data_IF_463998640116
#
_entry.id   IF_463998640116
#
_cell.length_a   1.000
_cell.length_b   1.000
_cell.length_c   1.000
_cell.angle_alpha   90.00
_cell.angle_beta   90.00
_cell.angle_gamma   90.00
#
_symmetry.space_group_name_H-M   'P 1'
#
loop_
_entity.id
_entity.type
_entity.pdbx_description
1 polymer ?
#
# COMPACT_ATOMS: atom_id res chain seq x y z
N UNK A 1 3.53 67.51 -9.95
CA UNK A 1 3.17 66.01 -11.31
C UNK A 1 3.96 64.85 -11.26
N UNK A 2 5.14 64.47 -10.36
CA UNK A 2 6.42 63.90 -11.17
C UNK A 2 6.15 62.79 -9.55
N UNK A 3 5.60 62.97 -8.64
CA UNK A 3 5.53 61.98 -7.50
C UNK A 3 4.61 60.68 -8.06
N UNK A 4 3.15 61.71 -8.13
CA UNK A 4 2.42 60.19 -9.31
C UNK A 4 2.36 59.59 -9.56
N UNK A 5 3.42 59.43 -10.66
CA UNK A 5 3.91 58.36 -11.70
C UNK A 5 4.87 57.37 -10.90
N UNK A 6 5.49 57.65 -10.15
CA UNK A 6 6.31 56.79 -9.42
C UNK A 6 5.69 55.97 -8.33
N UNK A 7 4.66 56.60 -7.65
CA UNK A 7 3.59 55.40 -7.20
C UNK A 7 2.78 54.45 -8.25
N UNK A 8 2.40 55.22 -9.63
CA UNK A 8 1.74 54.09 -10.60
C UNK A 8 2.70 52.76 -11.06
N UNK A 9 4.06 53.34 -11.39
CA UNK A 9 4.87 52.45 -11.51
C UNK A 9 5.26 51.38 -10.43
N UNK A 10 5.18 52.02 -9.43
CA UNK A 10 5.08 51.07 -8.13
C UNK A 10 4.05 49.77 -7.58
N UNK A 11 2.94 50.23 -8.11
CA UNK A 11 2.03 49.93 -8.27
C UNK A 11 1.64 48.44 -9.33
N UNK A 12 2.15 48.78 -10.33
CA UNK A 12 2.31 48.13 -11.19
C UNK A 12 3.23 46.97 -11.32
N UNK A 13 4.51 47.55 -10.99
CA UNK A 13 5.80 46.17 -10.64
C UNK A 13 5.30 45.35 -9.15
N UNK A 14 4.36 45.70 -8.52
CA UNK A 14 4.11 44.64 -7.59
C UNK A 14 2.66 43.80 -7.66
N UNK A 15 2.13 44.29 -8.91
CA UNK A 15 1.12 43.21 -9.39
C UNK A 15 1.41 42.35 -10.48
N UNK A 16 2.77 42.83 -10.87
CA UNK A 16 3.48 41.88 -11.83
C UNK A 16 4.21 40.39 -11.83
N UNK A 17 4.53 40.63 -10.04
CA UNK A 17 5.65 40.10 -8.96
C UNK A 17 4.79 38.67 -8.35
N UNK A 18 2.87 38.66 -8.61
CA UNK A 18 2.36 37.68 -8.16
C UNK A 18 1.76 37.02 -9.28
N UNK A 19 2.64 36.77 -10.41
CA UNK A 19 1.87 36.26 -11.65
C UNK A 19 2.62 35.08 -11.45
N UNK A 20 3.91 34.72 -11.08
CA UNK A 20 4.87 33.82 -11.57
C UNK A 20 5.23 32.70 -10.35
N UNK A 21 4.11 31.85 -9.74
CA UNK A 21 4.32 30.74 -8.87
C UNK A 21 2.85 30.07 -8.97
N UNK A 22 2.41 30.12 -10.08
CA UNK A 22 0.92 28.99 -10.30
C UNK A 22 1.85 27.48 -10.45
N UNK A 23 2.10 27.12 -9.39
CA UNK A 23 2.04 25.75 -9.43
C UNK A 23 1.22 24.78 -10.07
N UNK A 24 1.48 24.54 -11.44
CA UNK A 24 -0.43 23.39 -11.81
C UNK A 24 0.52 22.19 -10.40
N UNK A 25 -1.06 21.90 -10.01
CA UNK A 25 -1.12 20.95 -9.25
C UNK A 25 -2.91 20.48 -8.90
N UNK A 26 -2.97 19.34 -9.60
CA UNK A 26 -4.15 18.77 -9.35
C UNK A 26 -5.11 18.98 -9.84
N UNK A 27 -5.87 18.50 -10.62
CA UNK A 27 -7.01 17.95 -10.88
C UNK A 27 -7.43 16.51 -11.73
N UNK A 28 -7.28 15.42 -10.72
CA UNK A 28 -7.77 14.10 -10.93
C UNK A 28 -9.10 14.21 -11.43
N UNK A 29 -9.27 13.16 -12.35
CA UNK A 29 -10.46 13.04 -12.88
C UNK A 29 -11.28 12.22 -11.58
N UNK A 30 -12.50 13.39 -11.69
CA UNK A 30 -13.75 12.74 -11.44
C UNK A 30 -14.11 12.02 -11.97
N UNK A 31 -14.40 10.76 -12.13
CA UNK A 31 -15.61 10.23 -12.50
C UNK A 31 -16.71 9.83 -11.85
N UNK A 32 -17.72 11.00 -12.90
CA UNK A 32 -18.91 11.04 -12.35
C UNK A 32 -19.72 9.76 -12.71
N UNK A 33 -19.73 8.82 -11.57
CA UNK A 33 -20.58 7.74 -11.40
C UNK A 33 -22.17 8.46 -11.28
N UNK A 34 -22.82 8.39 -12.36
CA UNK A 34 -23.98 8.93 -12.78
C UNK A 34 -24.70 7.72 -11.90
N UNK A 35 -25.18 7.80 -10.93
CA UNK A 35 -25.80 6.87 -10.07
C UNK A 35 -27.60 7.19 -10.89
N UNK A 36 -27.59 6.51 -11.54
CA UNK A 36 -28.59 6.57 -12.41
C UNK A 36 -29.64 5.50 -11.21
N UNK A 37 -30.80 5.83 -10.69
CA UNK A 37 -31.49 5.18 -9.96
C UNK A 37 -32.08 4.30 -11.13
N UNK A 38 -31.44 2.90 -10.53
CA UNK A 38 -32.76 1.81 -11.12
C UNK A 38 -33.37 1.89 -10.30
N UNK A 39 -34.94 1.96 -10.67
CA UNK A 39 -36.39 1.74 -10.37
C UNK A 39 -36.40 0.14 -11.06
N UNK A 40 -35.64 -0.87 -9.83
CA UNK A 40 -36.06 -1.95 -10.45
C UNK A 40 -37.72 -2.26 -9.97
N UNK A 41 -38.59 -2.18 -10.78
CA UNK A 41 -40.00 -2.41 -10.12
C UNK A 41 -39.94 -4.16 -10.35
N UNK A 42 -39.89 -4.91 -9.09
CA UNK A 42 -40.05 -6.07 -8.82
C UNK A 42 -41.25 -6.20 -8.33
N UNK A 43 -42.17 -6.09 -8.79
CA UNK A 43 -43.62 -6.73 -8.64
C UNK A 43 -44.16 -8.29 -9.26
N UNK A 44 -44.10 -8.89 -8.17
CA UNK A 44 -44.46 -9.93 -8.66
C UNK A 44 -44.25 -10.94 -7.18
N UNK A 45 -45.93 -11.34 -6.17
CA UNK A 45 -46.03 -12.30 -5.20
C UNK A 45 -46.69 -11.49 -4.57
N UNK A 46 -47.99 -11.97 -3.98
CA UNK A 46 -48.90 -13.31 -4.19
C UNK A 46 -49.41 -13.13 -2.69
N UNK A 47 -50.70 -13.03 -2.55
CA UNK A 47 -51.47 -13.09 -1.77
C UNK A 47 -51.25 -14.22 -0.81
N UNK A 48 -51.06 -14.50 0.54
CA UNK A 48 -51.18 -15.33 1.58
C UNK A 48 -51.31 -15.07 2.81
N UNK A 49 -52.23 -14.58 3.33
CA UNK A 49 -52.98 -14.54 5.04
C UNK A 49 -52.28 -14.25 5.89
N UNK A 50 -52.42 -13.08 6.16
CA UNK A 50 -51.94 -12.58 7.98
C UNK A 50 -53.14 -13.46 8.90
N UNK A 51 -52.67 -14.20 9.51
CA UNK A 51 -53.68 -14.58 10.84
C UNK A 51 -52.78 -14.10 11.74
N UNK A 52 -53.55 -12.85 12.68
CA UNK A 52 -53.00 -12.36 13.99
C UNK A 52 -53.45 -13.36 14.93
N UNK A 53 -52.61 -14.23 15.49
CA UNK A 53 -52.98 -14.32 16.74
C UNK A 53 -52.26 -13.70 18.79
N UNK A 54 -52.82 -13.43 19.12
CA UNK A 54 -51.95 -12.13 20.04
C UNK A 54 -51.48 -13.67 21.28
N UNK A 55 -50.71 -13.49 21.73
CA UNK A 55 -50.26 -14.05 22.95
C UNK A 55 -48.96 -13.31 23.88
N UNK A 56 -49.89 -12.09 25.04
CA UNK A 56 -49.39 -11.47 26.13
C UNK A 56 -48.06 -12.26 26.52
N UNK A 57 -47.33 -11.18 26.83
CA UNK A 57 -45.80 -10.72 27.02
C UNK A 57 -45.95 -11.25 28.60
N UNK A 58 -44.43 -11.87 28.92
CA UNK A 58 -43.60 -12.21 30.30
C UNK A 58 -42.38 -11.77 30.15
N UNK A 59 -41.44 -10.78 30.41
CA UNK A 59 -40.38 -10.35 30.53
C UNK A 59 -39.16 -11.41 30.74
N UNK A 60 -38.48 -12.20 29.70
CA UNK A 60 -37.75 -12.86 30.29
C UNK A 60 -36.67 -11.91 29.15
N UNK A 61 -35.17 -11.35 29.80
CA UNK A 61 -34.45 -10.26 29.08
C UNK A 61 -33.40 -11.73 28.66
N UNK A 62 -33.88 -11.64 27.53
CA UNK A 62 -32.62 -12.61 26.49
C UNK A 62 -31.27 -11.69 26.96
N UNK A 63 -30.50 -12.16 27.59
CA UNK A 63 -28.82 -11.74 27.31
C UNK A 63 -28.54 -12.64 25.92
N UNK A 64 -28.16 -12.16 25.12
CA UNK A 64 -27.62 -12.41 23.72
C UNK A 64 -26.06 -12.67 24.71
N UNK A 65 -26.30 -14.14 24.85
CA UNK A 65 -25.46 -14.83 25.55
C UNK A 65 -24.40 -15.19 23.92
N UNK A 66 -23.45 -14.70 24.20
CA UNK A 66 -22.56 -14.59 23.14
C UNK A 66 -21.93 -16.42 22.74
N UNK A 67 -22.91 -17.10 22.17
CA UNK A 67 -23.27 -18.58 21.92
C UNK A 67 -21.76 -19.27 21.91
N UNK A 68 -21.11 -19.31 23.43
CA UNK A 68 -19.62 -19.88 23.50
C UNK A 68 -19.85 -21.10 22.32
N UNK A 69 -19.32 -21.05 20.81
CA UNK A 69 -19.37 -22.15 19.77
C UNK A 69 -18.48 -23.14 20.35
N UNK A 70 -19.61 -23.99 21.54
CA UNK A 70 -18.45 -25.17 21.82
C UNK A 70 -18.24 -25.64 20.67
N UNK A 71 -16.89 -26.62 20.67
CA UNK A 71 -16.74 -27.38 19.83
C UNK A 71 -17.91 -28.59 19.57
N UNK A 72 -18.46 -28.59 19.05
CA UNK A 72 -19.41 -29.92 18.23
C UNK A 72 -17.95 -30.79 18.04
N UNK A 73 -17.75 -31.57 18.61
CA UNK A 73 -16.86 -32.61 18.73
C UNK A 73 -17.02 -33.54 17.33
N UNK A 74 -18.31 -33.80 16.18
CA UNK A 74 -17.93 -34.45 15.63
C UNK A 74 -17.96 -33.37 13.99
N UNK A 75 -17.47 -31.97 14.05
CA UNK A 75 -17.45 -31.28 12.78
C UNK A 75 -15.88 -31.69 12.62
N UNK A 76 -15.41 -31.56 11.05
CA UNK A 76 -14.80 -31.68 10.26
C UNK A 76 -14.48 -30.23 9.78
N UNK A 77 -13.62 -29.33 10.29
CA UNK A 77 -13.42 -27.78 10.37
C UNK A 77 -11.55 -28.28 9.59
N UNK A 78 -11.68 -27.10 8.31
CA UNK A 78 -10.57 -26.81 8.27
C UNK A 78 -10.37 -25.14 9.07
N UNK A 79 -8.96 -24.85 9.04
CA UNK A 79 -8.51 -23.84 9.48
C UNK A 79 -7.32 -23.41 8.63
N UNK A 80 -7.47 -22.00 8.30
CA UNK A 80 -6.48 -21.34 7.20
C UNK A 80 -6.03 -19.83 8.23
N UNK A 81 -4.99 -19.54 8.16
CA UNK A 81 -4.84 -17.94 8.91
C UNK A 81 -3.90 -17.30 7.78
N UNK A 82 -3.33 -16.21 7.47
CA UNK A 82 -2.47 -15.74 6.77
C UNK A 82 -2.30 -14.14 8.07
N UNK A 83 -1.27 -14.12 8.12
CA UNK A 83 -0.67 -13.25 9.16
C UNK A 83 0.47 -12.07 7.97
N UNK A 84 0.34 -10.58 8.40
CA UNK A 84 1.29 -9.87 8.06
C UNK A 84 1.51 -9.00 8.70
N UNK A 85 3.28 -9.53 9.25
CA UNK A 85 3.87 -9.02 10.44
C UNK A 85 4.80 -7.64 9.63
N UNK A 86 4.92 -6.68 10.30
CA UNK A 86 6.02 -6.22 10.36
C UNK A 86 7.21 -6.13 11.11
N UNK A 87 8.70 -5.72 11.43
CA UNK A 87 9.39 -5.60 12.61
C UNK A 87 10.87 -4.59 12.24
N UNK A 88 10.98 -4.00 13.37
CA UNK A 88 12.49 -3.58 12.76
C UNK A 88 13.64 -4.42 13.64
N UNK A 89 13.26 -5.38 14.29
CA UNK A 89 14.36 -6.77 14.83
C UNK A 89 14.11 -7.95 13.75
N UNK A 90 13.75 -8.34 12.30
CA UNK A 90 13.92 -9.36 11.76
C UNK A 90 14.84 -10.59 12.55
N UNK A 91 15.43 -10.48 12.95
CA UNK A 91 16.13 -11.62 13.47
C UNK A 91 15.46 -12.60 14.65
N UNK A 92 14.80 -11.66 15.86
CA UNK A 92 14.51 -11.52 17.02
C UNK A 92 13.17 -12.19 16.39
N UNK A 93 12.74 -10.98 15.87
CA UNK A 93 10.93 -11.30 15.30
C UNK A 93 10.96 -13.11 14.88
N UNK A 94 11.78 -13.40 13.77
CA UNK A 94 11.75 -14.58 12.89
C UNK A 94 11.81 -15.76 14.49
N UNK A 95 12.78 -14.82 14.93
CA UNK A 95 13.15 -16.63 16.06
C UNK A 95 12.55 -16.22 17.48
N UNK A 96 11.38 -15.64 17.38
CA UNK A 96 10.34 -15.62 18.63
C UNK A 96 8.83 -16.44 17.75
N UNK A 97 8.93 -16.19 16.20
CA UNK A 97 7.92 -16.82 15.54
C UNK A 97 7.98 -18.70 15.51
N UNK A 98 9.38 -18.80 15.13
CA UNK A 98 9.92 -19.93 15.12
C UNK A 98 9.93 -20.50 16.66
N UNK A 99 10.20 -20.30 17.60
CA UNK A 99 9.81 -20.37 19.21
C UNK A 99 8.54 -20.67 19.18
N UNK A 100 7.23 -19.60 18.92
CA UNK A 100 6.06 -20.20 19.20
C UNK A 100 5.39 -21.32 18.20
N UNK A 101 5.85 -21.23 17.05
CA UNK A 101 5.33 -22.54 16.40
C UNK A 101 5.84 -23.63 16.73
N UNK A 102 7.06 -23.63 17.40
CA UNK A 102 7.64 -25.50 18.08
C UNK A 102 7.06 -25.55 19.43
N UNK A 103 6.29 -24.19 20.62
CA UNK A 103 5.52 -24.51 21.31
C UNK A 103 4.16 -25.13 21.22
N UNK A 104 3.65 -24.16 19.94
CA UNK A 104 2.14 -24.94 19.52
C UNK A 104 2.50 -26.10 19.05
N UNK A 105 3.71 -27.40 18.71
CA UNK A 105 3.84 -27.99 17.98
C UNK A 105 3.34 -28.32 16.44
N UNK A 106 3.86 -26.99 15.92
CA UNK A 106 4.01 -27.02 14.31
C UNK A 106 5.29 -26.95 13.83
N UNK A 107 5.28 -27.30 12.77
CA UNK A 107 6.42 -27.05 11.47
C UNK A 107 6.48 -26.40 10.58
N UNK A 108 6.90 -26.01 10.27
CA UNK A 108 7.56 -25.16 8.90
C UNK A 108 7.68 -26.04 7.82
N UNK A 109 6.40 -25.92 6.63
CA UNK A 109 6.26 -27.05 5.86
C UNK A 109 6.78 -26.09 4.48
N UNK A 110 6.78 -24.67 4.65
CA UNK A 110 8.34 -23.92 3.16
C UNK A 110 8.70 -22.63 3.66
N UNK A 111 9.66 -22.58 3.86
CA UNK A 111 10.31 -20.72 4.14
C UNK A 111 10.95 -20.43 2.98
N UNK A 112 10.73 -19.33 2.44
CA UNK A 112 11.39 -18.49 1.42
C UNK A 112 11.85 -17.21 2.13
N UNK A 113 13.24 -16.86 2.42
CA UNK A 113 13.55 -15.38 2.85
C UNK A 113 14.37 -14.42 1.47
N UNK A 114 14.04 -13.43 1.34
CA UNK A 114 14.64 -12.60 0.44
C UNK A 114 14.55 -10.87 0.67
N UNK A 115 15.44 -10.06 0.53
CA UNK A 115 15.54 -8.92 0.61
C UNK A 115 17.18 -9.05 1.33
N UNK A 116 18.04 -7.95 1.54
CA UNK A 116 19.26 -7.27 2.24
C UNK A 116 19.18 -6.86 3.83
N UNK A 117 19.85 -7.51 4.83
CA UNK A 117 19.91 -7.19 5.81
C UNK A 117 20.52 -5.35 5.81
N UNK A 118 21.37 -4.93 5.17
CA UNK A 118 22.13 -3.71 4.14
C UNK A 118 21.39 -3.06 4.46
N UNK A 119 20.34 -3.38 3.88
CA UNK A 119 19.01 -2.09 3.28
C UNK A 119 17.72 -2.12 4.13
N UNK A 120 17.96 -3.03 4.91
CA UNK A 120 16.88 -3.13 6.13
C UNK A 120 15.27 -3.47 5.21
N UNK A 121 15.48 -4.05 4.40
CA UNK A 121 14.04 -4.91 3.34
C UNK A 121 14.04 -6.14 3.35
N UNK A 122 14.55 -6.98 4.28
CA UNK A 122 14.03 -8.48 4.54
C UNK A 122 13.23 -8.80 4.86
N UNK A 123 12.33 -10.04 4.39
CA UNK A 123 10.89 -10.61 4.33
C UNK A 123 11.45 -11.99 4.41
N UNK A 124 10.44 -12.30 5.05
CA UNK A 124 10.35 -14.00 4.83
C UNK A 124 8.83 -14.24 5.08
N UNK A 125 8.43 -15.17 4.02
CA UNK A 125 7.41 -15.94 4.21
C UNK A 125 7.12 -17.28 4.85
N UNK A 126 6.69 -17.67 5.39
CA UNK A 126 6.49 -19.40 6.40
C UNK A 126 4.99 -19.45 5.88
N UNK A 127 5.56 -20.99 5.19
CA UNK A 127 4.13 -21.61 5.43
C UNK A 127 3.97 -22.74 6.44
N UNK A 128 3.28 -22.32 7.43
CA UNK A 128 3.18 -23.54 9.12
C UNK A 128 2.24 -24.29 8.79
N UNK A 129 2.56 -25.68 9.60
CA UNK A 129 1.29 -26.29 9.64
C UNK A 129 1.10 -26.61 10.91
N UNK A 130 -0.05 -26.11 11.61
CA UNK A 130 0.06 -26.04 13.05
C UNK A 130 -1.12 -27.16 13.41
N UNK A 131 -0.93 -27.95 14.43
CA UNK A 131 -2.16 -28.66 14.95
C UNK A 131 -3.51 -28.01 14.95
N UNK A 132 -4.64 -28.24 14.98
CA UNK A 132 -5.80 -27.53 14.64
C UNK A 132 -5.82 -27.22 16.17
N UNK A 133 -5.49 -27.91 17.17
CA UNK A 133 -5.94 -27.51 18.69
C UNK A 133 -5.40 -26.46 19.51
N UNK A 134 -4.01 -26.34 18.70
CA UNK A 134 -3.49 -25.26 19.02
C UNK A 134 -2.99 -24.11 18.03
N UNK A 135 -4.05 -23.83 17.49
CA UNK A 135 -4.15 -23.26 16.14
C UNK A 135 -4.36 -21.60 17.06
N UNK A 136 -5.73 -21.53 17.45
CA UNK A 136 -5.76 -19.97 18.47
C UNK A 136 -4.57 -19.64 19.07
N UNK A 137 -4.35 -20.76 19.70
CA UNK A 137 -2.59 -20.18 20.72
C UNK A 137 -1.51 -19.71 20.11
N UNK A 138 -1.06 -20.52 18.62
CA UNK A 138 -0.33 -19.88 17.59
C UNK A 138 -0.80 -18.73 17.07
N UNK A 139 -1.53 -18.54 16.77
CA UNK A 139 -1.88 -17.27 16.07
C UNK A 139 -1.91 -15.78 17.13
N UNK A 140 -2.26 -16.36 18.66
CA UNK A 140 -2.12 -15.20 19.95
C UNK A 140 -0.66 -14.89 19.71
N UNK A 141 0.16 -15.89 20.07
CA UNK A 141 1.45 -16.03 20.15
C UNK A 141 2.55 -15.23 18.84
N UNK A 142 2.20 -15.81 17.85
CA UNK A 142 2.85 -14.98 16.61
C UNK A 142 2.48 -13.35 16.27
N UNK A 143 0.99 -13.15 16.87
CA UNK A 143 0.49 -11.64 16.87
C UNK A 143 1.03 -10.91 17.80
N UNK A 144 1.89 -11.44 18.60
CA UNK A 144 2.63 -10.69 19.65
C UNK A 144 4.21 -10.63 19.18
N UNK A 145 4.81 -11.40 18.15
CA UNK A 145 6.37 -11.75 18.09
C UNK A 145 6.56 -10.15 17.50
N UNK A 146 5.32 -10.11 16.34
CA UNK A 146 6.09 -8.60 15.45
C UNK A 146 4.68 -7.66 15.83
N UNK A 147 4.83 -6.60 14.95
CA UNK A 147 4.12 -5.83 14.66
C UNK A 147 2.48 -6.41 13.35
N UNK A 148 1.92 -6.48 13.93
CA UNK A 148 0.28 -7.19 13.28
C UNK A 148 0.19 -6.54 12.28
N UNK A 149 0.07 -6.34 11.00
CA UNK A 149 -0.38 -5.01 10.06
C UNK A 149 -2.09 -5.96 10.12
N UNK A 150 -1.87 -6.65 9.15
CA UNK A 150 -2.76 -7.14 9.13
C UNK A 150 -2.94 -8.81 9.40
N UNK A 151 -4.50 -9.25 9.74
CA UNK A 151 -4.72 -10.81 9.98
C UNK A 151 -5.75 -10.89 9.24
N UNK A 152 -6.13 -12.55 8.25
CA UNK A 152 -7.01 -13.00 7.64
C UNK A 152 -7.37 -14.22 8.39
N UNK A 153 -8.18 -14.63 8.43
CA UNK A 153 -9.06 -16.07 9.21
C UNK A 153 -9.65 -16.58 7.99
N UNK A 154 -10.19 -17.75 7.42
CA UNK A 154 -11.00 -18.36 6.83
C UNK A 154 -11.11 -19.79 7.84
N UNK A 155 -12.31 -20.02 7.87
CA UNK A 155 -12.80 -21.94 8.66
C UNK A 155 -13.67 -22.24 7.29
N UNK A 156 -13.37 -23.39 7.09
CA UNK A 156 -14.62 -24.38 6.53
C UNK A 156 -15.17 -25.37 6.86
N UNK A 157 -15.87 -25.86 6.53
CA UNK A 157 -16.87 -26.96 7.26
C UNK A 157 -17.04 -27.81 6.60
N UNK A 158 -15.90 -28.74 6.58
CA UNK A 158 -15.85 -29.99 5.03
C UNK A 158 -17.06 -31.06 6.03
N UNK A 159 -17.71 -31.53 6.94
CA UNK A 159 -18.34 -32.53 7.30
C UNK A 159 -18.96 -33.21 6.44
N UNK A 160 -19.48 -32.45 5.81
CA UNK A 160 -20.44 -33.34 4.32
C UNK A 160 -19.75 -33.95 3.39
N UNK A 161 -18.75 -33.25 2.93
CA UNK A 161 -17.55 -33.77 2.08
C UNK A 161 -16.87 -35.13 2.32
N UNK A 162 -16.50 -35.09 3.83
CA UNK A 162 -15.73 -35.70 4.42
C UNK A 162 -16.66 -36.89 4.46
N UNK A 163 -17.70 -36.93 4.71
CA UNK A 163 -18.90 -38.33 5.02
C UNK A 163 -19.36 -38.36 3.61
N UNK A 164 -19.34 -37.75 2.97
CA UNK A 164 -19.38 -38.35 1.23
C UNK A 164 -18.41 -39.36 0.93
N UNK A 165 -17.03 -38.44 1.14
CA UNK A 165 -16.13 -39.27 0.60
C UNK A 165 -15.84 -40.60 0.87
N UNK A 166 -16.29 -40.80 2.19
CA UNK A 166 -15.99 -41.74 3.09
C UNK A 166 -17.45 -43.09 2.43
N UNK A 167 -18.43 -42.49 2.40
CA UNK A 167 -19.47 -43.19 1.99
C UNK A 167 -19.07 -43.82 0.38
N UNK A 168 -18.65 -43.11 -0.04
CA UNK A 168 -18.06 -43.63 -1.44
C UNK A 168 -16.84 -44.95 -1.51
N UNK A 169 -16.34 -44.39 -0.63
CA UNK A 169 -14.94 -45.45 -0.34
C UNK A 169 -15.55 -46.75 -0.03
N UNK A 170 -16.52 -46.83 0.95
CA UNK A 170 -17.05 -47.78 1.21
C UNK A 170 -17.82 -48.84 0.02
N UNK A 171 -18.88 -48.48 -0.55
CA UNK A 171 -19.82 -48.19 -1.62
C UNK A 171 -18.53 -49.16 -2.77
N UNK A 172 -17.41 -48.19 -3.45
CA UNK A 172 -16.25 -48.49 -4.14
C UNK A 172 -15.63 -50.22 -3.72
N UNK A 173 -15.55 -49.97 -2.48
CA UNK A 173 -15.04 -51.33 -1.84
C UNK A 173 -15.69 -52.37 -1.65
N UNK A 174 -17.38 -52.51 -1.02
CA UNK A 174 -18.05 -53.42 -1.50
C UNK A 174 -18.38 -53.36 -2.74
N UNK A 175 -18.51 -53.17 -3.68
CA UNK A 175 -18.21 -53.14 -5.46
C UNK A 175 -17.33 -54.16 -5.55
N UNK A 176 -15.90 -53.53 -5.26
CA UNK A 176 -14.80 -54.32 -5.46
C UNK A 176 -14.65 -55.48 -5.03
N UNK A 177 -15.49 -56.43 -3.80
CA UNK A 177 -15.46 -57.46 -3.12
C UNK A 177 -16.54 -58.39 -4.06
N UNK A 178 -17.92 -57.81 -4.50
CA UNK A 178 -18.80 -58.21 -5.54
C UNK A 178 -18.12 -58.71 -6.69
N UNK A 179 -17.15 -57.86 -7.36
CA UNK A 179 -16.35 -58.42 -8.26
C UNK A 179 -15.46 -59.64 -7.77
N UNK A 180 -14.37 -59.61 -6.87
CA UNK A 180 -14.08 -60.73 -6.53
C UNK A 180 -14.81 -61.84 -6.48
N UNK A 181 -16.31 -61.60 -5.79
CA UNK A 181 -16.76 -62.81 -5.59
C UNK A 181 -17.46 -63.51 -7.26
N UNK A 182 -17.67 -62.65 -8.33
CA UNK A 182 -18.12 -62.71 -9.40
C UNK A 182 -17.10 -63.16 -9.91
N UNK A 183 -15.45 -63.14 -10.30
CA UNK A 183 -14.67 -63.87 -10.65
C UNK A 183 -14.52 -64.89 -10.28
N UNK A 184 -14.59 -65.50 -8.99
CA UNK A 184 -14.65 -67.17 -8.49
C UNK A 184 -15.57 -67.70 -8.56
N UNK A 185 -16.48 -66.86 -9.32
CA UNK A 185 -17.92 -67.98 -9.98
C UNK A 185 -17.96 -68.39 -11.35
N UNK A 186 -16.90 -67.31 -12.02
CA UNK A 186 -16.96 -67.30 -13.61
C UNK A 186 -16.12 -68.55 -14.55
N UNK A 187 -17.15 -69.00 -15.04
CA UNK A 187 -16.21 -70.23 -15.87
C UNK A 187 -15.69 -70.12 -17.34
N UNK A 188 -16.31 -68.82 -18.16
CA UNK A 188 -15.71 -68.18 -18.77
C UNK A 188 -14.56 -66.98 -19.16
N UNK A 189 -13.52 -67.52 -20.16
CA UNK A 189 -12.25 -66.69 -20.13
C UNK A 189 -13.05 -64.74 -20.39
N UNK A 190 -13.74 -64.90 -21.10
CA UNK A 190 -14.54 -63.47 -21.80
C UNK A 190 -15.36 -62.77 -20.54
N UNK A 191 -15.41 -63.69 -19.31
CA UNK A 191 -16.46 -63.23 -18.25
C UNK A 191 -15.22 -62.86 -17.07
N UNK A 192 -14.11 -63.43 -17.14
CA UNK A 192 -13.56 -62.95 -16.42
C UNK A 192 -12.09 -61.97 -16.90
N UNK A 193 -11.98 -61.69 -18.00
CA UNK A 193 -11.37 -60.18 -18.89
C UNK A 193 -12.48 -58.67 -18.20
N UNK A 194 -13.60 -59.32 -18.23
CA UNK A 194 -14.79 -57.88 -18.30
C UNK A 194 -14.42 -57.86 -16.75
N UNK A 195 -14.47 -58.70 -16.18
CA UNK A 195 -14.59 -58.64 -14.54
C UNK A 195 -13.04 -57.95 -13.97
N UNK A 196 -12.34 -58.17 -14.70
CA UNK A 196 -10.54 -57.66 -14.27
C UNK A 196 -10.99 -56.59 -15.12
N UNK A 197 -11.35 -56.25 -15.83
CA UNK A 197 -11.52 -54.52 -16.52
C UNK A 197 -12.12 -53.78 -15.44
N UNK A 198 -13.27 -54.01 -15.20
CA UNK A 198 -14.08 -53.64 -14.00
C UNK A 198 -13.49 -53.52 -12.88
N UNK A 199 -12.58 -54.52 -12.08
CA UNK A 199 -12.04 -54.28 -10.62
C UNK A 199 -11.27 -53.46 -11.33
N UNK A 200 -9.79 -53.63 -12.35
CA UNK A 200 -9.09 -52.28 -12.21
C UNK A 200 -9.67 -50.55 -12.13
N UNK A 201 -10.47 -50.43 -12.87
CA UNK A 201 -11.67 -49.26 -12.83
C UNK A 201 -11.07 -49.18 -11.65
N UNK A 202 -12.61 -49.90 -10.54
CA UNK A 202 -12.81 -49.70 -9.10
C UNK A 202 -11.89 -49.32 -8.66
N UNK A 203 -10.42 -50.04 -9.02
CA UNK A 203 -9.41 -50.04 -8.16
C UNK A 203 -8.77 -48.65 -8.25
N UNK A 204 -9.09 -47.80 -9.55
CA UNK A 204 -8.44 -47.01 -9.54
C UNK A 204 -9.42 -45.62 -9.12
N UNK A 205 -10.67 -45.71 -8.94
CA UNK A 205 -11.24 -45.34 -7.99
C UNK A 205 -11.17 -44.73 -6.52
N UNK A 206 -10.76 -46.38 -6.30
CA UNK A 206 -10.78 -46.37 -4.43
C UNK A 206 -9.55 -45.68 -4.47
N UNK A 207 -8.17 -45.96 -4.86
CA UNK A 207 -7.49 -44.97 -4.98
C UNK A 207 -7.30 -43.36 -5.13
N UNK A 208 -7.61 -42.59 -6.12
CA UNK A 208 -7.87 -41.59 -6.09
C UNK A 208 -9.28 -41.01 -4.77
N UNK A 209 -10.04 -41.65 -4.42
CA UNK A 209 -10.74 -40.76 -3.57
C UNK A 209 -9.90 -41.08 -1.80
N UNK A 210 -8.89 -42.00 -2.17
CA UNK A 210 -8.18 -42.56 -0.72
C UNK A 210 -7.09 -41.50 -0.34
N UNK A 211 -6.51 -41.03 -2.00
CA UNK A 211 -5.72 -40.12 -1.81
C UNK A 211 -5.96 -38.42 -1.12
N UNK A 212 -7.57 -38.39 -2.18
CA UNK A 212 -8.49 -37.20 -1.60
C UNK A 212 -8.79 -37.00 -0.15
N UNK A 213 -9.15 -38.04 0.16
CA UNK A 213 -9.87 -38.15 2.15
C UNK A 213 -8.24 -38.03 2.98
N UNK A 214 -7.43 -38.82 2.47
CA UNK A 214 -5.86 -38.26 3.48
C UNK A 214 -5.68 -36.94 3.51
N UNK A 215 -5.65 -36.12 2.28
CA UNK A 215 -4.99 -34.34 1.64
C UNK A 215 -6.23 -34.02 2.47
N UNK A 216 -7.55 -34.42 2.99
CA UNK A 216 -8.77 -33.71 3.79
C UNK A 216 -8.37 -34.15 5.18
N UNK A 217 -7.91 -35.22 5.50
CA UNK A 217 -7.86 -36.05 6.72
C UNK A 217 -6.16 -34.54 7.90
N UNK A 218 -5.30 -34.75 6.53
CA UNK A 218 -4.14 -33.42 6.98
C UNK A 218 -4.92 -32.33 7.21
N UNK A 219 -5.24 -31.55 6.25
CA UNK A 219 -6.07 -30.29 6.42
C UNK A 219 -6.92 -30.04 7.23
N UNK A 220 -7.86 -31.16 8.27
CA UNK A 220 -8.39 -31.24 9.35
C UNK A 220 -7.30 -31.46 10.64
N UNK A 221 -6.55 -32.49 10.69
CA UNK A 221 -5.48 -32.38 11.97
C UNK A 221 -4.88 -31.05 11.79
N UNK A 222 -4.49 -30.51 10.60
CA UNK A 222 -3.36 -29.28 10.40
C UNK A 222 -4.10 -28.07 9.65
N UNK A 223 -4.14 -27.49 10.29
CA UNK A 223 -4.11 -25.73 10.04
C UNK A 223 -3.21 -25.13 9.30
N UNK A 224 -3.10 -24.70 8.09
CA UNK A 224 -2.16 -23.74 7.45
C UNK A 224 -2.24 -22.67 8.12
N UNK A 225 -1.12 -22.19 8.03
CA UNK A 225 -1.03 -20.47 8.44
C UNK A 225 0.16 -19.89 7.77
N UNK A 226 0.22 -19.21 7.20
CA UNK A 226 0.89 -18.40 6.00
C UNK A 226 1.24 -16.91 6.67
N UNK A 227 2.72 -16.76 7.29
CA UNK A 227 3.21 -15.72 7.93
C UNK A 227 3.85 -14.61 7.06
N UNK A 228 3.69 -13.68 6.66
CA UNK A 228 4.68 -12.69 5.57
C UNK A 228 5.13 -11.72 7.08
N UNK A 229 6.51 -11.48 7.27
CA UNK A 229 7.47 -11.03 8.30
C UNK A 229 8.07 -9.95 6.86
N UNK A 230 7.99 -8.87 7.16
CA UNK A 230 8.90 -7.71 6.41
C UNK A 230 9.47 -6.82 7.51
N UNK A 231 10.92 -6.87 7.35
CA UNK A 231 11.38 -5.78 7.89
C UNK A 231 11.32 -4.59 7.26
N UNK A 232 10.95 -3.34 8.76
CA UNK A 232 10.65 -2.22 8.24
C UNK A 232 11.69 -0.97 8.82
N UNK A 233 11.99 -0.31 8.13
CA UNK A 233 12.85 1.13 9.37
C UNK A 233 11.53 1.96 10.61
N UNK A 234 10.04 1.81 9.83
CA UNK A 234 8.61 2.74 10.45
C UNK A 234 7.41 1.60 10.46
N UNK A 235 7.40 1.26 11.80
CA UNK A 235 6.09 0.59 12.11
C UNK A 235 4.95 1.05 11.16
N UNK A 236 4.06 0.25 10.34
CA UNK A 236 2.64 0.70 10.05
C UNK A 236 1.60 0.96 11.78
N UNK A 237 1.37 1.74 11.65
CA UNK A 237 0.30 1.71 13.07
C UNK A 237 -0.87 0.48 12.80
N UNK A 238 -0.90 -0.47 13.96
CA UNK A 238 -2.50 -1.14 13.65
C UNK A 238 -3.71 -1.00 13.98
N UNK A 239 -3.90 0.93 14.36
CA UNK A 239 -4.26 1.56 13.98
C UNK A 239 -4.43 2.83 13.70
N UNK A 240 -4.78 3.75 12.76
CA UNK A 240 -4.40 4.87 11.87
C UNK A 240 -5.64 5.97 12.74
N UNK A 241 -4.99 6.47 13.65
CA UNK A 241 -5.98 7.42 14.50
C UNK A 241 -5.50 8.36 14.02
N UNK A 242 -6.45 9.55 13.97
CA UNK A 242 -6.11 10.80 13.27
C UNK A 242 -4.88 11.87 13.57
N UNK A 243 -4.76 11.41 14.97
CA UNK A 243 -3.27 11.81 15.59
C UNK A 243 -2.08 10.95 15.16
N UNK A 244 -2.39 9.88 14.84
CA UNK A 244 -1.21 9.25 14.30
C UNK A 244 -1.02 9.63 12.45
N UNK A 245 -1.81 9.68 12.34
CA UNK A 245 -1.81 10.15 10.54
C UNK A 245 -0.86 11.82 10.65
N UNK A 246 -1.84 12.17 11.17
CA UNK A 246 -1.43 13.78 11.36
C UNK A 246 0.22 14.24 12.30
N UNK A 247 0.45 13.44 13.40
CA UNK A 247 2.54 12.90 13.32
C UNK A 247 2.81 12.28 12.07
N UNK A 248 2.53 11.64 11.65
CA UNK A 248 3.24 10.97 10.47
C UNK A 248 3.69 11.97 9.33
N UNK A 249 1.95 12.42 8.92
CA UNK A 249 2.75 13.40 8.19
C UNK A 249 3.72 14.51 8.37
N UNK A 250 3.33 15.13 9.59
CA UNK A 250 4.24 15.83 10.36
C UNK A 250 5.40 15.77 9.86
N UNK A 251 6.40 14.28 10.50
CA UNK A 251 7.72 14.05 10.52
C UNK A 251 7.72 14.01 9.02
N UNK A 252 6.72 13.22 7.78
CA UNK A 252 7.47 12.98 6.33
C UNK A 252 7.28 14.94 5.58
N UNK A 253 6.57 15.80 5.69
CA UNK A 253 7.25 17.28 5.74
C UNK A 253 8.38 17.50 6.08
N UNK A 254 8.53 17.42 7.59
CA UNK A 254 9.70 17.82 8.29
C UNK A 254 11.04 17.23 7.52
N UNK A 255 11.19 15.79 7.03
CA UNK A 255 11.88 15.55 6.01
C UNK A 255 12.12 15.83 4.90
N UNK A 256 10.88 16.16 4.64
CA UNK A 256 10.95 16.73 2.79
C UNK A 256 11.55 18.67 3.29
N UNK A 257 10.57 18.86 4.19
CA UNK A 257 11.71 20.52 4.28
C UNK A 257 13.32 20.05 4.26
N UNK A 258 13.80 19.23 5.32
CA UNK A 258 15.20 18.83 5.23
C UNK A 258 15.91 18.84 4.16
N UNK A 259 15.01 18.00 3.31
CA UNK A 259 15.72 17.76 1.88
C UNK A 259 15.73 19.01 0.63
N UNK A 260 14.71 19.86 1.62
CA UNK A 260 14.88 21.00 0.31
C UNK A 260 15.78 21.68 1.00
N UNK A 261 16.14 22.29 1.88
CA UNK A 261 16.84 22.76 2.79
C UNK A 261 18.56 22.27 2.00
N UNK A 262 18.82 20.91 2.19
CA UNK A 262 20.26 20.13 1.60
C UNK A 262 20.01 20.86 0.26
N UNK A 263 18.97 20.83 -0.42
CA UNK A 263 19.38 21.09 -2.30
C UNK A 263 19.43 21.93 -2.31
N UNK A 264 19.16 23.51 -1.69
CA UNK A 264 19.42 24.89 -1.51
C UNK A 264 21.12 24.95 -1.10
N UNK A 265 21.18 24.21 0.01
CA UNK A 265 22.89 24.68 0.51
C UNK A 265 23.91 24.08 -0.59
N UNK A 266 23.42 22.88 -1.35
CA UNK A 266 24.34 22.08 -2.29
C UNK A 266 24.26 22.95 -3.64
N UNK A 267 23.56 23.58 -3.77
CA UNK A 267 22.94 24.32 -5.05
C UNK A 267 23.68 26.18 -4.65
N UNK A 268 23.51 26.36 -3.50
CA UNK A 268 25.00 27.65 -3.32
C UNK A 268 25.88 27.29 -3.55
N UNK A 269 26.56 26.25 -3.20
CA UNK A 269 28.19 25.65 -3.14
C UNK A 269 28.15 25.47 -4.63
N UNK A 270 27.73 24.94 -5.71
CA UNK A 270 27.66 25.11 -7.22
C UNK A 270 27.60 26.32 -7.34
N UNK A 271 26.92 27.51 -7.09
CA UNK A 271 26.77 29.02 -7.16
C UNK A 271 27.93 29.15 -7.23
N UNK A 272 28.18 28.62 -5.79
CA UNK A 272 30.03 29.90 -5.99
C UNK A 272 31.24 29.97 -6.49
N UNK A 273 31.41 29.14 -7.39
CA UNK A 273 32.48 29.57 -8.32
C UNK A 273 32.10 30.27 -9.73
N UNK A 274 30.39 30.60 -9.88
CA UNK A 274 29.92 31.66 -10.58
C UNK A 274 30.06 32.71 -10.23
N UNK A 275 29.71 33.12 -9.11
CA UNK A 275 30.14 34.44 -8.20
C UNK A 275 31.32 34.47 -8.13
N UNK A 276 32.16 33.73 -8.15
CA UNK A 276 33.52 34.45 -8.51
C UNK A 276 34.06 34.44 -9.76
N UNK A 277 33.62 34.01 -10.65
CA UNK A 277 33.91 34.31 -12.07
C UNK A 277 33.53 35.67 -12.34
N UNK A 278 31.99 35.81 -12.29
CA UNK A 278 31.05 36.79 -12.24
C UNK A 278 31.73 38.43 -11.58
N UNK A 279 32.04 38.25 -10.10
CA UNK A 279 32.95 39.12 -9.10
C UNK A 279 34.17 39.74 -10.15
N UNK A 280 35.21 38.56 -9.98
CA UNK A 280 36.13 38.80 -11.19
C UNK A 280 36.08 39.41 -12.63
N UNK A 281 35.00 38.99 -13.18
CA UNK A 281 34.71 39.86 -14.66
C UNK A 281 34.26 41.25 -14.14
N UNK A 282 33.51 41.74 -13.01
CA UNK A 282 32.86 42.59 -12.76
C UNK A 282 33.89 43.90 -12.15
N UNK A 283 35.34 43.34 -11.93
CA UNK A 283 36.32 44.06 -11.14
C UNK A 283 37.26 44.45 -12.48
N UNK A 284 37.16 43.59 -13.29
CA UNK A 284 38.22 43.93 -14.31
C UNK A 284 36.98 44.92 -15.28
N UNK A 285 36.20 45.09 -15.42
CA UNK A 285 35.08 45.92 -16.04
C UNK A 285 35.21 47.19 -15.80
N UNK A 286 35.12 47.30 -14.15
CA UNK A 286 35.33 48.50 -13.71
C UNK A 286 36.50 48.57 -13.19
N UNK A 287 37.28 48.20 -13.48
CA UNK A 287 38.78 48.44 -13.29
C UNK A 287 39.82 49.23 -15.40
N UNK A 288 38.41 48.35 -16.26
CA UNK A 288 38.97 49.25 -17.59
C UNK A 288 37.78 50.65 -17.50
N UNK A 289 37.02 50.44 -17.10
CA UNK A 289 36.35 51.83 -17.20
C UNK A 289 36.71 53.28 -16.51
N UNK A 290 37.15 52.61 -15.10
CA UNK A 290 38.07 53.58 -14.19
C UNK A 290 39.14 54.00 -15.12
N UNK A 291 40.03 53.06 -15.95
CA UNK A 291 41.22 54.04 -16.96
C UNK A 291 40.58 54.00 -17.82
N UNK A 292 39.44 54.32 -18.75
CA UNK A 292 39.03 55.36 -19.78
C UNK A 292 38.58 56.21 -19.31
N UNK A 293 37.85 56.34 -18.16
CA UNK A 293 37.66 57.52 -17.21
C UNK A 293 38.46 58.36 -16.80
N UNK A 294 39.97 58.12 -16.75
CA UNK A 294 41.25 59.01 -16.45
C UNK A 294 41.80 59.64 -18.06
N UNK A 295 41.09 58.88 -19.30
CA UNK A 295 41.60 59.78 -20.47
C UNK A 295 40.28 60.75 -20.98
N UNK A 296 39.33 60.93 -20.38
CA UNK A 296 38.90 62.52 -21.32
C UNK A 296 39.01 63.49 -20.07
N UNK A 297 39.91 64.45 -20.38
CA UNK A 297 39.61 65.98 -20.09
C UNK A 297 38.46 66.57 -20.41
N UNK A 298 38.08 67.31 -19.48
CA UNK A 298 37.03 68.34 -19.42
C UNK A 298 37.07 69.74 -20.75
N UNK A 299 35.80 69.87 -20.93
CA UNK A 299 35.61 71.04 -22.23
C UNK A 299 35.89 72.25 -21.46
N UNK A 300 36.99 72.88 -21.64
CA UNK A 300 37.33 74.13 -20.98
C UNK A 300 36.84 75.79 -21.82
N UNK A 301 36.36 76.34 -21.48
CA UNK A 301 35.74 77.49 -21.75
C UNK A 301 37.04 78.59 -22.14
N UNK A 302 36.72 79.16 -23.86
CA UNK A 302 37.11 80.58 -24.02
C UNK A 302 38.13 81.36 -24.00
N UNK A 303 38.67 81.76 -25.37
CA UNK A 303 38.74 82.93 -25.64
C UNK A 303 38.96 84.02 -26.67
N UNK A 304 38.17 84.55 -27.58
CA UNK A 304 38.91 85.70 -28.79
C UNK A 304 39.62 86.55 -28.52
N UNK A 305 40.50 87.25 -29.28
CA UNK A 305 39.40 87.76 -30.68
C UNK A 305 40.58 88.38 -31.90
N UNK A 306 40.08 89.22 -32.53
CA UNK A 306 41.32 89.72 -33.79
C UNK A 306 40.39 90.22 -35.01
N UNK A 307 39.97 91.37 -35.12
CA UNK A 307 39.72 92.60 -36.13
C UNK A 307 39.24 91.65 -37.53
N UNK A 308 38.45 92.52 -38.45
CA UNK A 308 38.25 93.86 -38.43
C UNK A 308 36.87 93.60 -39.01
N UNK A 309 36.03 95.11 -39.23
CA UNK A 309 35.48 95.60 -40.65
C UNK A 309 33.61 96.14 -40.13
N UNK A 310 33.80 97.29 -40.17
CA UNK A 310 32.60 98.14 -41.01
C UNK A 310 31.52 98.04 -40.07
N UNK A 311 31.03 99.82 -40.17
CA UNK A 311 30.14 99.86 -40.47
C UNK A 311 28.67 100.39 -39.26
N UNK A 312 28.57 101.80 -38.39
CA UNK A 312 27.32 102.14 -37.67
C UNK A 312 26.01 102.25 -38.81
N UNK A 313 24.92 103.02 -38.34
CA UNK A 313 24.81 103.65 -37.04
C UNK A 313 23.33 103.37 -36.36
N UNK A 314 22.67 104.23 -35.45
CA UNK A 314 22.82 105.82 -35.29
C UNK A 314 22.73 106.12 -33.73
N UNK A 315 22.16 107.61 -33.79
CA UNK A 315 22.78 108.57 -32.98
C UNK A 315 21.56 108.50 -32.05
N UNK A 316 20.99 109.12 -30.90
CA UNK A 316 20.78 110.14 -29.89
C UNK A 316 20.56 110.23 -28.24
N UNK A 317 21.01 110.65 -27.91
CA UNK A 317 20.71 111.85 -27.25
C UNK A 317 20.23 111.78 -25.70
N UNK A 318 20.48 112.56 -24.92
CA UNK A 318 20.00 112.98 -23.50
C UNK A 318 21.02 114.69 -23.15
N UNK A 319 19.91 115.47 -22.90
CA UNK A 319 20.40 116.93 -22.13
C UNK A 319 21.39 117.34 -22.47
N UNK A 320 22.00 118.28 -22.90
CA UNK A 320 20.77 119.75 -22.07
C UNK A 320 20.64 121.04 -23.10
#
# INVERSE_FOLDING_TARGET
MKHRKKWIAAALAAALFTGLFTGCGGASGATATSTAAVQEIAQGSGEAGAVADTANGTGGQTSLDSGALTPQDSRKIIYNATLWLETKQYDQASAALLEAASQAGAYVQSSETSGSAERGDRSVYYTLRVPAEHYSEFLNAAGQAANLTRRSESTQDVTAEYVDLEARLASLEQQRQRLDELAAKAENLEDLLAIENQRTQVQYEIESYTGQMNVLKDQIAYSTVEVYLDEVTELTPQSPSFVSRVGSAFRGSWNGFVAVVQELVIGLIYLLPFLVVAAVVIVVVVLLARRAAKKHPRPSAQKQPGTDGANQPPKYTQMK
#
